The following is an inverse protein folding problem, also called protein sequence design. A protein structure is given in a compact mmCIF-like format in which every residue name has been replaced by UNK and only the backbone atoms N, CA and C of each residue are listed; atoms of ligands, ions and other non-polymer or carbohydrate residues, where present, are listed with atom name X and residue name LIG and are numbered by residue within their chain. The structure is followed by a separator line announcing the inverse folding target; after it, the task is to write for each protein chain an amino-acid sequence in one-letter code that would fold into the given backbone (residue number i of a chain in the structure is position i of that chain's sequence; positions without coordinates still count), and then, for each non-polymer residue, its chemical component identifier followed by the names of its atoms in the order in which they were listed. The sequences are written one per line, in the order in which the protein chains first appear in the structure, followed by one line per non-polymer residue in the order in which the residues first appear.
data_IF_134360438411
#
_entry.id   IF_134360438411
#
_cell.length_a   1.000
_cell.length_b   1.000
_cell.length_c   1.000
_cell.angle_alpha   90.00
_cell.angle_beta   90.00
_cell.angle_gamma   90.00
#
_symmetry.space_group_name_H-M   'P 1'
#
loop_
_entity.id
_entity.type
_entity.pdbx_description
1 polymer ?
#
# COMPACT_ATOMS: atom_id res chain seq x y z
N UNK A 1 71.77 -13.77 10.06
CA UNK A 1 72.44 -13.94 11.01
C UNK A 1 72.10 -13.21 12.44
N UNK A 2 72.19 -13.02 13.64
CA UNK A 2 72.51 -11.76 15.15
C UNK A 2 71.80 -10.64 14.58
N UNK A 3 70.50 -10.43 15.80
CA UNK A 3 71.02 -10.46 17.41
C UNK A 3 71.32 -9.38 17.21
N UNK A 4 71.12 -8.16 18.27
CA UNK A 4 70.29 -8.03 19.49
C UNK A 4 69.61 -6.55 20.29
N UNK A 5 68.67 -6.48 20.74
CA UNK A 5 68.21 -5.63 22.37
C UNK A 5 68.10 -3.98 22.57
N UNK A 6 67.12 -3.32 23.56
CA UNK A 6 68.12 -2.59 24.02
C UNK A 6 66.01 -1.77 23.93
N UNK A 7 65.38 -1.46 24.61
CA UNK A 7 64.50 -1.89 26.20
C UNK A 7 64.99 -0.88 27.27
N UNK A 8 63.78 -0.11 27.52
CA UNK A 8 63.28 1.17 28.26
C UNK A 8 61.20 0.80 28.18
N UNK A 9 60.58 1.12 29.19
CA UNK A 9 60.64 1.53 30.30
C UNK A 9 60.30 3.18 30.80
N UNK A 10 60.02 4.11 31.42
CA UNK A 10 58.61 3.89 32.65
C UNK A 10 57.79 4.78 32.83
N UNK A 11 56.82 4.78 33.52
CA UNK A 11 56.27 5.69 33.85
C UNK A 11 55.14 6.42 33.26
N UNK A 12 53.56 6.85 34.00
CA UNK A 12 53.06 6.48 35.07
C UNK A 12 52.15 7.88 35.22
N UNK A 13 50.98 7.45 36.01
CA UNK A 13 49.73 8.32 36.17
C UNK A 13 48.43 8.08 35.32
N UNK A 14 47.09 7.87 35.38
CA UNK A 14 46.39 7.61 36.87
C UNK A 14 45.46 9.33 37.13
N UNK A 15 44.72 8.94 37.66
CA UNK A 15 43.09 9.81 38.12
C UNK A 15 42.13 10.25 37.12
N UNK A 16 40.68 10.32 36.93
CA UNK A 16 40.40 9.95 37.87
C UNK A 16 38.69 10.11 37.84
N UNK A 17 37.86 8.92 37.79
CA UNK A 17 36.25 9.01 37.80
C UNK A 17 35.73 10.13 39.13
N UNK A 18 34.40 10.62 39.10
CA UNK A 18 33.67 10.48 39.91
C UNK A 18 32.24 10.49 39.26
N UNK A 19 31.25 10.09 40.50
CA UNK A 19 30.25 9.08 40.17
C UNK A 19 29.25 9.81 41.08
N UNK A 20 27.99 10.13 41.32
CA UNK A 20 26.97 10.22 42.33
C UNK A 20 26.06 8.56 41.64
N UNK A 21 26.17 8.32 43.54
CA UNK A 21 25.43 7.57 43.78
C UNK A 21 24.08 8.13 44.50
N UNK A 22 23.05 7.82 44.47
CA UNK A 22 22.02 7.09 45.85
C UNK A 22 20.64 6.83 45.76
N UNK A 23 20.56 5.11 45.59
CA UNK A 23 19.44 4.94 46.80
C UNK A 23 18.27 5.44 47.09
N UNK A 24 17.43 5.35 47.36
CA UNK A 24 16.80 4.12 47.06
C UNK A 24 15.44 3.72 48.03
N UNK A 25 15.11 2.54 47.38
CA UNK A 25 13.71 1.82 48.10
C UNK A 25 12.18 2.91 48.18
N UNK A 26 11.29 2.29 48.56
CA UNK A 26 10.60 1.15 48.00
C UNK A 26 8.85 1.14 48.27
N UNK A 27 7.77 0.30 47.49
CA UNK A 27 6.41 0.14 48.27
C UNK A 27 5.18 1.01 47.62
N UNK A 28 4.37 -0.31 46.72
CA UNK A 28 3.08 -0.88 46.69
C UNK A 28 1.94 0.58 46.19
N UNK A 29 1.37 -0.05 46.00
CA UNK A 29 -0.08 0.76 46.08
C UNK A 29 -1.36 1.49 45.01
N UNK A 30 -1.87 1.68 43.91
CA UNK A 30 -2.75 1.41 43.14
C UNK A 30 -3.50 3.40 44.08
N UNK A 31 -3.55 4.45 43.37
CA UNK A 31 -5.13 4.92 43.52
C UNK A 31 -5.10 5.93 42.31
N UNK A 32 -6.48 6.32 41.79
CA UNK A 32 -6.90 6.62 40.45
C UNK A 32 -7.04 8.14 40.45
N UNK A 33 -6.69 9.23 39.53
CA UNK A 33 -7.12 10.60 39.30
C UNK A 33 -6.67 10.25 37.89
N UNK A 34 -7.57 11.01 36.79
CA UNK A 34 -8.42 11.84 36.95
C UNK A 34 -8.05 12.88 36.31
N UNK A 35 -7.69 13.71 35.15
CA UNK A 35 -8.02 14.74 34.82
C UNK A 35 -8.88 14.91 33.60
N UNK A 36 -9.88 15.39 33.52
CA UNK A 36 -10.88 15.79 33.13
C UNK A 36 -11.26 17.19 32.54
N UNK A 37 -10.55 18.52 31.84
CA UNK A 37 -11.25 19.10 31.62
C UNK A 37 -10.18 19.74 30.55
N UNK A 38 -10.63 20.60 29.65
CA UNK A 38 -10.03 21.60 28.49
C UNK A 38 -10.62 21.68 27.23
N UNK A 39 -12.38 21.69 27.57
CA UNK A 39 -13.01 22.07 25.94
C UNK A 39 -14.00 23.05 26.72
N UNK A 40 -13.79 24.38 26.90
CA UNK A 40 -14.63 25.62 26.56
C UNK A 40 -13.64 27.04 26.40
N UNK A 41 -13.40 27.74 25.66
CA UNK A 41 -13.99 28.75 25.45
C UNK A 41 -13.50 29.75 24.28
N UNK A 42 -14.38 30.68 23.84
CA UNK A 42 -14.66 31.69 22.52
C UNK A 42 -14.91 31.04 21.30
N UNK A 43 -16.11 30.47 21.21
CA UNK A 43 -16.48 31.15 19.97
C UNK A 43 -17.79 32.02 20.11
N UNK A 44 -17.26 33.34 19.46
CA UNK A 44 -18.34 34.29 19.05
C UNK A 44 -18.00 35.03 17.87
N UNK A 45 -19.47 34.70 17.50
CA UNK A 45 -19.92 34.99 16.15
C UNK A 45 -20.18 36.80 15.47
N UNK A 46 -19.25 37.06 14.64
CA UNK A 46 -19.45 38.04 13.74
C UNK A 46 -19.69 37.66 12.27
N UNK A 47 -20.60 38.57 11.93
CA UNK A 47 -21.03 38.54 10.34
C UNK A 47 -20.53 39.55 9.69
N UNK A 48 -18.75 38.97 9.31
CA UNK A 48 -18.61 39.63 7.59
C UNK A 48 -19.80 39.25 6.07
N UNK A 49 -20.15 39.67 5.58
CA UNK A 49 -20.41 39.44 4.16
C UNK A 49 -19.18 40.08 3.34
N UNK A 50 -18.63 39.67 2.44
CA UNK A 50 -18.05 40.26 1.32
C UNK A 50 -19.08 40.26 -0.01
N UNK A 51 -19.26 41.68 -0.70
CA UNK A 51 -19.82 41.81 -1.97
C UNK A 51 -19.06 41.28 -3.02
N UNK A 52 -19.59 41.61 -4.64
CA UNK A 52 -18.79 41.29 -5.35
C UNK A 52 -17.62 42.26 -5.93
N UNK A 53 -16.74 41.27 -6.67
CA UNK A 53 -15.90 42.10 -8.08
C UNK A 53 -14.60 42.97 -7.17
N UNK A 54 -13.74 42.05 -7.76
CA UNK A 54 -12.60 42.57 -8.57
C UNK A 54 -11.98 41.85 -9.42
N UNK A 55 -11.62 42.73 -10.62
CA UNK A 55 -10.11 41.69 -11.61
C UNK A 55 -9.41 41.41 -11.14
N UNK A 56 -8.72 40.34 -10.77
CA UNK A 56 -7.19 39.47 -10.37
C UNK A 56 -7.20 38.95 -12.00
N UNK A 57 -6.37 39.79 -12.91
CA UNK A 57 -5.62 39.31 -13.28
C UNK A 57 -4.26 38.62 -13.22
N UNK A 58 -4.26 37.48 -12.78
CA UNK A 58 -3.31 36.61 -11.94
C UNK A 58 -2.45 35.66 -13.49
N UNK A 59 -1.34 35.83 -13.42
CA UNK A 59 -0.56 35.47 -14.72
C UNK A 59 -0.42 34.45 -15.27
N UNK A 60 -0.86 33.63 -15.86
CA UNK A 60 -0.95 32.55 -16.80
C UNK A 60 1.06 31.58 -17.61
N UNK A 61 1.66 31.77 -16.46
CA UNK A 61 2.69 31.35 -16.66
C UNK A 61 2.52 30.05 -16.92
N UNK A 62 3.07 29.24 -17.86
CA UNK A 62 2.99 27.66 -18.23
C UNK A 62 2.18 26.96 -18.30
N UNK A 63 0.39 27.23 -18.54
CA UNK A 63 -0.64 26.77 -18.77
C UNK A 63 -0.13 25.97 -20.78
N UNK A 64 0.61 24.77 -20.86
CA UNK A 64 0.36 24.33 -21.97
C UNK A 64 -0.91 23.86 -22.63
N UNK A 65 -1.53 24.78 -23.58
CA UNK A 65 -2.68 24.41 -24.04
C UNK A 65 -3.04 23.12 -24.35
N UNK A 66 -3.15 21.80 -23.88
CA UNK A 66 -3.59 20.53 -24.27
C UNK A 66 -4.51 20.25 -25.53
N UNK A 67 -4.38 20.12 -26.94
CA UNK A 67 -5.17 20.44 -27.70
C UNK A 67 -5.98 19.25 -27.75
N UNK A 68 -7.14 19.40 -27.21
CA UNK A 68 -8.89 18.56 -27.16
C UNK A 68 -8.91 18.11 -28.32
N UNK A 69 -8.50 18.53 -29.05
CA UNK A 69 -9.47 18.73 -30.44
C UNK A 69 -9.44 17.31 -31.91
N UNK A 70 -8.68 16.37 -31.42
CA UNK A 70 -8.68 15.17 -32.08
C UNK A 70 -9.63 14.34 -31.94
N UNK A 71 -10.75 13.71 -32.68
CA UNK A 71 -11.99 12.90 -32.47
C UNK A 71 -11.33 11.30 -31.17
N UNK A 72 -12.60 11.46 -30.49
CA UNK A 72 -11.81 10.02 -29.41
C UNK A 72 -12.53 8.80 -30.23
N UNK A 73 -11.69 8.39 -30.42
CA UNK A 73 -11.96 7.06 -30.95
C UNK A 73 -11.46 5.72 -30.05
N UNK A 74 -11.82 4.45 -30.53
CA UNK A 74 -11.34 3.07 -29.74
C UNK A 74 -10.00 2.89 -29.44
N UNK A 75 -8.85 3.64 -30.28
CA UNK A 75 -7.66 3.23 -30.25
C UNK A 75 -7.01 4.38 -29.55
N UNK A 76 -7.68 5.32 -29.31
CA UNK A 76 -7.08 6.59 -28.62
C UNK A 76 -7.72 6.66 -27.13
N UNK A 77 -8.75 6.33 -26.98
CA UNK A 77 -9.61 6.50 -25.76
C UNK A 77 -8.66 7.23 -24.10
N UNK A 78 -8.24 6.01 -23.94
CA UNK A 78 -7.25 5.80 -22.82
C UNK A 78 -6.68 6.94 -22.31
N UNK A 79 -5.85 7.38 -23.34
CA UNK A 79 -5.00 8.62 -23.46
C UNK A 79 -5.69 9.86 -23.89
N UNK A 80 -7.03 10.16 -24.27
CA UNK A 80 -7.42 11.01 -24.11
C UNK A 80 -8.19 11.39 -22.69
N UNK A 81 -8.38 10.18 -22.22
CA UNK A 81 -9.46 10.57 -20.91
C UNK A 81 -8.26 10.38 -19.61
N UNK A 82 -6.90 10.26 -20.03
CA UNK A 82 -5.75 10.42 -18.87
C UNK A 82 -5.81 12.12 -19.57
N UNK A 83 -5.42 12.81 -20.89
CA UNK A 83 -5.15 14.30 -20.65
C UNK A 83 -6.40 14.97 -19.90
N UNK A 84 -7.88 14.66 -20.13
CA UNK A 84 -9.10 14.88 -20.06
C UNK A 84 -8.73 15.20 -18.71
N UNK A 85 -8.50 13.83 -17.98
CA UNK A 85 -8.18 14.39 -16.21
C UNK A 85 -7.35 15.26 -15.72
N UNK A 86 -6.22 15.64 -16.26
CA UNK A 86 -5.51 16.91 -15.94
C UNK A 86 -6.29 18.64 -16.08
N UNK A 87 -7.40 18.16 -17.52
CA UNK A 87 -8.40 19.52 -17.21
C UNK A 87 -8.93 20.26 -15.52
N UNK A 88 -8.80 21.42 -15.29
CA UNK A 88 -10.32 21.61 -14.33
C UNK A 88 -11.28 21.45 -14.34
N UNK A 89 -12.63 21.30 -13.51
CA UNK A 89 -13.26 21.08 -13.65
C UNK A 89 -14.59 21.09 -14.48
N UNK A 90 -14.36 23.02 -14.72
CA UNK A 90 -15.18 23.83 -15.71
C UNK A 90 -14.15 23.82 -16.84
N UNK A 91 -13.27 23.01 -17.37
CA UNK A 91 -12.86 22.77 -18.59
C UNK A 91 -13.58 20.93 -18.84
N UNK A 92 -13.64 20.65 -18.13
CA UNK A 92 -13.61 19.16 -18.01
C UNK A 92 -15.07 19.15 -18.48
N UNK A 93 -16.05 19.66 -17.59
CA UNK A 93 -17.73 19.50 -17.67
C UNK A 93 -17.84 19.94 -19.16
N UNK A 94 -17.40 21.07 -19.70
CA UNK A 94 -17.87 21.35 -21.42
C UNK A 94 -17.47 20.06 -22.34
N UNK A 95 -16.91 19.50 -21.98
CA UNK A 95 -16.43 17.86 -22.65
C UNK A 95 -17.10 16.83 -22.43
N UNK A 96 -17.51 16.90 -21.07
CA UNK A 96 -17.94 15.51 -20.76
C UNK A 96 -19.09 15.25 -21.52
N UNK A 97 -20.27 15.35 -21.86
CA UNK A 97 -21.27 14.95 -22.55
C UNK A 97 -21.01 14.26 -23.48
N UNK A 98 -20.36 15.22 -24.11
CA UNK A 98 -19.78 14.33 -25.69
C UNK A 98 -18.88 12.94 -25.52
N UNK A 99 -17.80 13.37 -24.72
CA UNK A 99 -16.95 12.64 -24.32
C UNK A 99 -18.05 11.11 -23.84
N UNK A 100 -18.63 11.03 -23.17
CA UNK A 100 -19.55 10.17 -22.47
C UNK A 100 -20.17 9.50 -23.36
N UNK A 101 -20.87 10.04 -24.17
CA UNK A 101 -21.61 9.66 -25.28
C UNK A 101 -21.24 8.65 -26.20
N UNK A 102 -19.78 9.42 -26.84
CA UNK A 102 -18.93 8.66 -27.98
C UNK A 102 -18.37 7.85 -27.09
N UNK A 103 -18.12 7.38 -26.05
CA UNK A 103 -17.71 6.11 -24.73
C UNK A 103 -18.69 5.23 -25.05
N UNK A 104 -20.08 5.72 -24.82
CA UNK A 104 -21.24 4.43 -24.86
C UNK A 104 -21.37 3.78 -26.27
N UNK A 105 -21.06 4.16 -27.31
CA UNK A 105 -21.21 3.84 -28.59
C UNK A 105 -19.76 2.17 -29.05
N UNK A 106 -18.73 2.96 -27.84
CA UNK A 106 -17.61 1.89 -28.26
C UNK A 106 -16.89 1.29 -27.30
N UNK A 107 -17.24 1.52 -25.96
CA UNK A 107 -17.08 0.31 -24.87
C UNK A 107 -17.03 -0.97 -25.02
N UNK A 108 -17.82 -1.31 -25.56
CA UNK A 108 -18.19 -2.79 -25.81
C UNK A 108 -17.67 -3.35 -26.73
N UNK A 109 -16.46 -2.62 -27.65
CA UNK A 109 -15.68 -2.61 -28.83
C UNK A 109 -14.09 -2.95 -28.43
N UNK A 110 -13.77 -2.02 -27.27
CA UNK A 110 -12.46 -2.03 -26.84
C UNK A 110 -12.04 -3.45 -26.16
N UNK A 111 -10.95 -3.84 -25.80
CA UNK A 111 -10.35 -4.83 -25.15
C UNK A 111 -10.77 -4.47 -23.58
N UNK A 112 -11.01 -5.77 -22.64
CA UNK A 112 -11.55 -5.59 -21.23
C UNK A 112 -10.18 -4.88 -20.03
N UNK A 113 -9.05 -4.85 -21.06
CA UNK A 113 -8.04 -3.78 -19.89
C UNK A 113 -8.49 -2.57 -20.23
N UNK A 114 -8.79 -1.83 -21.26
CA UNK A 114 -8.79 -0.72 -22.09
C UNK A 114 -10.52 -0.34 -21.56
N UNK A 115 -11.28 -1.08 -21.49
CA UNK A 115 -12.87 -0.79 -20.28
C UNK A 115 -12.56 -0.76 -18.71
N UNK A 116 -11.73 -1.45 -18.18
CA UNK A 116 -11.43 -1.23 -17.10
C UNK A 116 -10.67 -0.03 -16.74
N UNK A 117 -9.43 0.57 -17.43
CA UNK A 117 -9.21 1.70 -17.43
C UNK A 117 -10.23 2.76 -17.55
N UNK A 118 -11.33 3.11 -18.76
CA UNK A 118 -12.19 4.03 -19.10
C UNK A 118 -13.32 3.82 -17.54
N UNK A 119 -13.42 2.71 -17.40
CA UNK A 119 -14.14 3.08 -16.31
C UNK A 119 -14.07 3.53 -15.21
N UNK A 120 -12.61 3.21 -14.46
CA UNK A 120 -12.29 4.08 -13.47
C UNK A 120 -11.73 5.68 -13.71
N UNK A 121 -11.57 5.81 -15.17
CA UNK A 121 -11.36 7.32 -15.22
C UNK A 121 -12.80 7.88 -14.97
N UNK A 122 -13.76 7.04 -15.63
CA UNK A 122 -15.12 7.70 -15.32
C UNK A 122 -15.80 8.06 -13.64
N UNK A 123 -15.49 7.09 -13.05
CA UNK A 123 -15.51 6.59 -11.43
C UNK A 123 -14.78 7.94 -10.49
N UNK A 124 -13.61 8.33 -10.98
CA UNK A 124 -13.01 9.49 -10.84
C UNK A 124 -13.17 10.52 -10.94
N UNK A 125 -13.73 10.37 -12.50
CA UNK A 125 -14.29 11.98 -12.55
C UNK A 125 -15.61 12.49 -11.93
N UNK A 126 -16.52 11.50 -11.61
CA UNK A 126 -17.56 11.33 -11.07
C UNK A 126 -17.24 11.99 -9.33
N UNK A 127 -16.71 11.28 -8.88
CA UNK A 127 -16.01 11.02 -8.05
C UNK A 127 -15.83 13.21 -7.25
N UNK A 128 -14.50 13.61 -8.43
CA UNK A 128 -14.33 14.95 -8.57
C UNK A 128 -15.47 15.86 -8.60
N UNK A 129 -16.55 15.48 -9.44
CA UNK A 129 -17.32 16.12 -10.04
C UNK A 129 -18.36 16.19 -8.91
N UNK A 130 -18.95 14.87 -8.31
CA UNK A 130 -19.55 14.81 -6.94
C UNK A 130 -18.80 15.97 -5.91
N UNK A 131 -17.50 16.06 -5.53
CA UNK A 131 -17.03 16.47 -4.33
C UNK A 131 -17.03 18.16 -4.57
N UNK A 132 -17.57 18.99 -6.17
CA UNK A 132 -17.81 20.11 -6.38
C UNK A 132 -19.37 20.34 -6.46
N UNK A 133 -20.02 19.42 -6.41
CA UNK A 133 -21.89 19.75 -6.53
C UNK A 133 -21.95 19.74 -7.99
N UNK A 134 -21.37 19.22 -8.72
CA UNK A 134 -21.88 19.38 -10.37
C UNK A 134 -22.79 18.39 -10.65
N UNK A 135 -23.65 18.82 -11.58
CA UNK A 135 -24.58 17.50 -11.94
C UNK A 135 -24.22 16.36 -12.53
N UNK A 136 -24.31 15.63 -11.29
CA UNK A 136 -23.92 14.11 -12.27
C UNK A 136 -24.53 13.45 -13.31
N UNK A 137 -26.07 13.78 -13.77
CA UNK A 137 -26.83 13.26 -15.00
C UNK A 137 -25.79 13.11 -15.97
N UNK A 138 -25.18 13.62 -16.10
CA UNK A 138 -24.41 13.12 -17.54
C UNK A 138 -23.48 11.53 -17.42
N UNK A 139 -23.10 11.16 -16.20
CA UNK A 139 -22.84 10.17 -15.72
C UNK A 139 -23.40 8.86 -15.68
N UNK A 140 -25.32 9.10 -15.33
CA UNK A 140 -25.90 8.34 -15.33
C UNK A 140 -26.62 7.36 -16.29
N UNK A 141 -26.47 7.91 -17.87
CA UNK A 141 -26.41 7.53 -19.06
C UNK A 141 -25.77 6.09 -19.67
N UNK A 142 -24.05 6.69 -19.06
CA UNK A 142 -23.38 5.74 -19.06
C UNK A 142 -22.95 5.26 -18.46
N UNK A 143 -23.95 4.85 -16.83
CA UNK A 143 -24.01 3.96 -16.09
C UNK A 143 -24.72 3.11 -16.50
N UNK A 144 -26.00 3.72 -16.68
CA UNK A 144 -27.26 2.47 -17.55
C UNK A 144 -26.66 1.69 -18.69
N UNK A 145 -26.12 2.42 -19.53
CA UNK A 145 -25.28 1.50 -21.08
C UNK A 145 -23.86 0.66 -20.69
N UNK A 146 -23.32 1.14 -18.97
CA UNK A 146 -21.66 0.29 -18.92
C UNK A 146 -22.34 -1.20 -18.08
N UNK A 147 -23.88 -1.20 -17.59
CA UNK A 147 -24.48 -1.88 -17.18
C UNK A 147 -24.86 -3.10 -17.93
N UNK A 148 -25.70 -2.52 -18.75
CA UNK A 148 -26.30 -3.41 -19.81
C UNK A 148 -24.87 -4.40 -20.50
N UNK A 149 -23.97 -3.70 -20.95
CA UNK A 149 -22.80 -4.45 -21.43
C UNK A 149 -22.03 -5.42 -19.93
N UNK A 150 -22.15 -5.42 -19.01
CA UNK A 150 -21.81 -6.11 -17.96
C UNK A 150 -22.73 -7.28 -17.76
N UNK A 151 -23.61 -7.10 -17.63
CA UNK A 151 -24.68 -7.65 -17.49
C UNK A 151 -24.97 -8.78 -18.69
N UNK A 152 -24.54 -8.19 -20.05
CA UNK A 152 -24.38 -9.44 -21.24
C UNK A 152 -23.55 -10.41 -21.19
N UNK A 153 -22.49 -10.09 -20.62
CA UNK A 153 -21.14 -10.99 -20.47
C UNK A 153 -21.31 -12.23 -19.73
N UNK A 154 -21.14 -13.41 -21.17
CA UNK A 154 -20.97 -14.47 -20.32
C UNK A 154 -20.10 -15.37 -18.92
N UNK A 155 -21.30 -15.46 -18.13
CA UNK A 155 -20.57 -16.27 -16.78
C UNK A 155 -19.59 -17.35 -17.01
N UNK A 156 -20.08 -18.12 -17.92
CA UNK A 156 -18.96 -19.38 -18.80
C UNK A 156 -17.35 -19.07 -19.50
N UNK A 157 -17.30 -17.44 -19.45
CA UNK A 157 -15.69 -16.96 -19.80
C UNK A 157 -14.42 -17.21 -18.79
N UNK A 158 -13.49 -17.53 -19.53
CA UNK A 158 -12.30 -17.34 -18.38
C UNK A 158 -11.82 -16.07 -17.46
N UNK A 159 -12.62 -14.85 -18.70
CA UNK A 159 -12.32 -13.54 -17.85
C UNK A 159 -13.74 -13.27 -16.88
N UNK A 160 -14.35 -14.11 -16.30
CA UNK A 160 -14.90 -13.38 -15.19
C UNK A 160 -14.72 -12.94 -13.91
N UNK A 161 -13.11 -12.90 -13.90
CA UNK A 161 -12.47 -11.86 -12.88
C UNK A 161 -12.59 -10.31 -13.70
N UNK A 162 -12.74 -9.99 -14.84
CA UNK A 162 -12.74 -8.70 -15.52
C UNK A 162 -14.37 -8.58 -15.53
N UNK A 163 -15.36 -9.66 -15.58
CA UNK A 163 -16.44 -9.32 -15.16
C UNK A 163 -17.19 -8.89 -14.08
N UNK A 164 -16.20 -9.22 -12.74
CA UNK A 164 -15.92 -9.02 -11.35
C UNK A 164 -15.82 -7.58 -10.95
N UNK A 165 -14.44 -7.06 -11.97
CA UNK A 165 -13.81 -5.95 -11.96
C UNK A 165 -14.65 -4.55 -12.52
N UNK A 166 -15.84 -5.00 -13.66
CA UNK A 166 -16.08 -3.72 -14.38
C UNK A 166 -17.49 -3.95 -13.34
N UNK A 167 -18.35 -4.76 -12.98
CA UNK A 167 -19.13 -4.63 -12.38
C UNK A 167 -18.99 -3.62 -11.02
N UNK A 168 -18.05 -4.29 -10.08
CA UNK A 168 -17.59 -3.59 -9.22
C UNK A 168 -16.86 -1.79 -9.14
N UNK A 169 -16.54 -1.67 -10.22
CA UNK A 169 -16.18 -0.31 -10.72
C UNK A 169 -17.95 0.81 -10.99
N UNK A 170 -18.46 -0.01 -11.91
CA UNK A 170 -19.71 0.35 -12.07
C UNK A 170 -21.08 0.46 -11.22
N UNK A 171 -21.14 -0.46 -9.99
CA UNK A 171 -21.42 -0.01 -8.71
C UNK A 171 -20.53 1.04 -8.06
N UNK A 172 -19.56 0.75 -7.66
CA UNK A 172 -18.84 2.52 -7.59
C UNK A 172 -19.13 3.68 -7.92
N UNK A 173 -19.49 3.35 -9.34
CA UNK A 173 -19.78 4.23 -9.95
C UNK A 173 -21.51 4.84 -9.59
N UNK A 174 -22.48 3.88 -9.55
CA UNK A 174 -24.01 3.67 -9.21
C UNK A 174 -23.67 4.84 -7.48
N UNK A 175 -23.04 4.19 -6.61
CA UNK A 175 -23.06 4.55 -5.39
C UNK A 175 -22.47 5.95 -5.16
N UNK A 176 -21.60 6.85 -6.03
CA UNK A 176 -21.34 7.82 -6.01
C UNK A 176 -22.78 8.83 -6.83
N UNK A 177 -23.30 8.47 -7.42
CA UNK A 177 -24.82 9.08 -7.91
C UNK A 177 -25.99 8.66 -6.75
N UNK A 178 -25.85 8.03 -6.35
CA UNK A 178 -27.03 7.49 -5.25
C UNK A 178 -27.01 8.50 -4.16
N UNK A 179 -25.39 8.62 -3.93
CA UNK A 179 -25.37 9.67 -2.85
C UNK A 179 -25.64 11.04 -2.98
N UNK A 180 -25.35 11.65 -3.74
CA UNK A 180 -25.44 12.99 -4.36
C UNK A 180 -27.00 13.16 -3.70
N UNK A 181 -28.30 12.06 -4.32
CA UNK A 181 -29.99 12.42 -4.07
C UNK A 181 -30.48 12.04 -3.05
N UNK A 182 -29.26 11.19 -2.14
CA UNK A 182 -30.32 10.76 0.08
C UNK A 182 -29.17 11.57 0.98
N UNK A 183 -28.45 12.17 0.53
CA UNK A 183 -27.72 12.87 1.33
C UNK A 183 -26.72 12.43 2.70
N UNK A 184 -27.42 10.83 3.36
CA UNK A 184 -27.02 9.80 3.96
C UNK A 184 -25.33 9.53 4.04
N UNK A 185 -25.07 9.95 5.14
CA UNK A 185 -23.32 9.48 5.27
C UNK A 185 -23.77 8.59 6.20
N UNK A 186 -23.99 7.11 6.36
CA UNK A 186 -24.00 6.04 6.39
C UNK A 186 -23.11 5.44 5.91
N UNK A 187 -21.54 4.81 6.62
CA UNK A 187 -20.12 4.49 6.36
C UNK A 187 -20.49 3.05 6.18
N UNK A 188 -21.64 2.40 6.48
CA UNK A 188 -21.94 0.77 6.08
C UNK A 188 -21.42 0.37 5.17
N UNK A 189 -20.67 -0.88 5.07
CA UNK A 189 -20.63 -2.20 3.88
C UNK A 189 -20.71 -1.89 2.70
N UNK A 190 -21.25 -0.74 1.96
CA UNK A 190 -21.18 -1.13 0.41
C UNK A 190 -20.48 -0.45 -0.61
N UNK A 191 -19.56 -0.79 -1.04
CA UNK A 191 -18.26 -0.76 -2.27
C UNK A 191 -18.25 0.54 -2.89
N UNK A 192 -17.93 1.35 -1.96
CA UNK A 192 -17.41 2.80 -1.75
C UNK A 192 -15.76 2.86 -2.14
N UNK A 193 -15.19 3.88 -3.10
CA UNK A 193 -14.01 3.37 -3.13
C UNK A 193 -13.43 4.20 -1.80
N UNK A 194 -12.16 3.86 -1.72
CA UNK A 194 -11.81 4.16 -0.47
C UNK A 194 -11.05 5.60 -1.17
N UNK A 195 -10.87 6.65 -0.16
CA UNK A 195 -9.97 7.70 -0.67
C UNK A 195 -9.01 7.89 -1.27
N UNK A 196 -7.68 7.11 -0.34
CA UNK A 196 -6.17 6.42 -1.14
C UNK A 196 -6.47 5.91 -2.17
N UNK A 197 -7.35 5.01 -3.02
CA UNK A 197 -7.59 4.78 -4.43
C UNK A 197 -7.86 5.49 -5.15
N UNK A 198 -8.97 6.47 -5.39
CA UNK A 198 -9.35 7.99 -5.91
C UNK A 198 -8.07 8.68 -5.79
N UNK A 199 -7.53 9.00 -4.95
CA UNK A 199 -5.90 9.98 -5.22
C UNK A 199 -4.63 9.26 -6.02
N UNK A 200 -5.12 7.98 -5.77
CA UNK A 200 -3.34 7.19 -6.30
C UNK A 200 -4.50 7.09 -7.86
N UNK A 201 -5.43 6.49 -8.51
CA UNK A 201 -5.80 7.21 -9.89
C UNK A 201 -6.10 8.54 -10.19
N UNK A 202 -5.85 9.61 -9.24
CA UNK A 202 -5.63 11.20 -10.36
C UNK A 202 -3.99 11.13 -10.34
N UNK A 203 -3.43 10.64 -9.22
CA UNK A 203 -1.90 10.96 -9.59
C UNK A 203 -1.58 9.71 -10.53
N UNK A 204 -1.58 8.72 -10.77
CA UNK A 204 -1.60 7.93 -11.88
C UNK A 204 -1.88 8.57 -13.36
N UNK A 205 -2.94 9.27 -13.45
CA UNK A 205 -2.88 9.79 -14.94
C UNK A 205 -2.18 11.37 -14.93
N UNK A 206 -1.21 12.15 -13.65
CA UNK A 206 -0.73 13.02 -13.89
C UNK A 206 0.49 12.51 -14.76
N UNK A 207 1.21 13.42 -15.16
CA UNK A 207 2.68 13.57 -15.90
C UNK A 207 3.53 13.59 -15.24
N UNK A 208 4.20 12.27 -15.23
CA UNK A 208 5.25 11.86 -13.77
C UNK A 208 6.09 12.54 -13.27
N UNK A 209 6.51 14.19 -13.88
CA UNK A 209 7.18 15.20 -13.26
C UNK A 209 6.25 15.90 -12.35
N UNK A 210 4.98 15.93 -12.69
CA UNK A 210 3.96 16.61 -11.76
C UNK A 210 3.40 15.78 -10.29
N UNK A 211 3.86 14.37 -10.39
CA UNK A 211 3.12 13.53 -9.65
C UNK A 211 4.14 13.96 -7.64
N UNK A 212 4.99 14.18 -7.92
CA UNK A 212 5.93 14.64 -6.77
C UNK A 212 5.13 15.45 -5.74
N UNK A 213 4.74 16.37 -6.36
CA UNK A 213 3.64 17.29 -5.35
C UNK A 213 2.61 17.08 -4.87
N UNK A 214 1.71 15.87 -4.95
CA UNK A 214 0.64 14.76 -4.60
C UNK A 214 1.01 13.68 -4.04
N UNK A 215 2.47 13.16 -3.62
CA UNK A 215 3.05 11.69 -3.55
C UNK A 215 2.93 12.38 -1.71
N UNK A 216 2.82 13.47 -0.99
CA UNK A 216 2.47 13.70 0.30
C UNK A 216 1.05 13.41 0.80
N UNK A 217 0.37 13.72 -0.20
CA UNK A 217 -1.36 13.63 0.18
C UNK A 217 -1.80 12.02 -0.15
N UNK A 218 -1.17 11.42 -1.17
CA UNK A 218 -1.35 9.65 -0.95
C UNK A 218 -0.94 9.18 0.15
N UNK A 219 0.49 9.43 0.86
CA UNK A 219 0.90 8.72 1.99
C UNK A 219 -0.01 8.88 2.83
N UNK A 220 -0.30 10.37 3.50
CA UNK A 220 -1.27 10.38 4.30
C UNK A 220 -2.84 9.94 4.23
N UNK A 221 -3.11 9.56 2.74
CA UNK A 221 -4.34 8.93 2.81
C UNK A 221 -4.16 7.34 2.65
N UNK A 222 -3.20 7.09 2.62
CA UNK A 222 -2.94 5.37 3.07
C UNK A 222 -1.72 4.91 4.71
N UNK A 223 -1.67 6.19 5.01
CA UNK A 223 -1.66 5.94 6.77
C UNK A 223 -2.46 6.22 7.40
N UNK A 224 -3.20 6.79 7.12
CA UNK A 224 -5.36 6.87 7.39
C UNK A 224 -5.60 5.40 7.23
N UNK A 225 -5.15 5.12 6.32
CA UNK A 225 -6.49 4.07 5.89
C UNK A 225 -5.35 2.56 6.48
N UNK A 226 -4.43 2.70 7.10
CA UNK A 226 -3.51 1.85 7.67
C UNK A 226 -4.06 1.54 9.06
N UNK A 227 -4.59 2.62 10.05
CA UNK A 227 -4.92 3.02 11.21
C UNK A 227 -6.09 2.78 11.15
N UNK A 228 -6.78 2.24 10.34
CA UNK A 228 -9.08 2.11 10.39
C UNK A 228 -8.60 0.90 11.24
N UNK A 229 -10.30 0.76 11.67
CA UNK A 229 -10.37 0.00 13.03
C UNK A 229 -10.21 -1.79 12.43
N UNK A 230 -9.61 -2.60 13.39
CA UNK A 230 -8.79 -3.91 13.27
C UNK A 230 -9.34 -4.93 12.52
N UNK A 231 -11.28 -4.34 13.23
CA UNK A 231 -12.44 -5.27 12.25
C UNK A 231 -11.90 -5.34 10.51
N UNK A 232 -11.12 -4.49 10.05
CA UNK A 232 -10.89 -4.22 8.85
C UNK A 232 -9.38 -5.50 7.82
N UNK A 233 -9.17 -5.97 9.10
CA UNK A 233 -7.97 -6.80 9.17
C UNK A 233 -8.79 -8.06 9.12
N UNK A 234 -9.41 -8.35 9.10
CA UNK A 234 -10.74 -10.18 9.46
C UNK A 234 -10.34 -10.56 8.24
N UNK A 235 -11.09 -12.19 8.17
CA UNK A 235 -11.36 -12.87 7.06
C UNK A 235 -12.25 -12.14 5.98
N UNK A 236 -13.06 -11.45 6.66
CA UNK A 236 -14.35 -10.70 5.45
C UNK A 236 -13.77 -9.74 5.16
N UNK A 237 -12.90 -9.04 5.50
CA UNK A 237 -12.71 -8.07 4.78
C UNK A 237 -11.36 -7.96 3.90
N UNK A 238 -10.48 -9.48 3.57
CA UNK A 238 -9.53 -9.96 2.98
C UNK A 238 -9.33 -9.32 1.65
N UNK A 239 -10.18 -8.51 1.20
CA UNK A 239 -10.23 -7.80 -0.57
C UNK A 239 -9.19 -6.67 0.02
N UNK A 240 -9.23 -5.64 1.25
CA UNK A 240 -9.19 -4.61 1.57
C UNK A 240 -7.25 -4.40 2.06
N UNK A 241 -6.65 -5.45 2.40
CA UNK A 241 -5.19 -5.91 2.55
C UNK A 241 -4.61 -6.59 0.91
N UNK A 242 -5.63 -6.53 -0.02
CA UNK A 242 -5.02 -7.00 -1.61
C UNK A 242 -5.02 -5.75 -1.90
N UNK A 243 -6.00 -4.79 -2.14
CA UNK A 243 -5.51 -3.31 -2.73
C UNK A 243 -4.79 -2.21 -2.18
N UNK A 244 -4.85 -2.47 -0.72
CA UNK A 244 -3.63 -1.66 -0.27
C UNK A 244 -2.42 -2.03 -0.90
N UNK A 245 -2.16 -3.51 -0.83
CA UNK A 245 -0.99 -3.87 -1.18
C UNK A 245 -0.63 -3.29 -2.97
N UNK A 246 -2.10 -3.34 -3.86
CA UNK A 246 -1.84 -2.86 -4.81
C UNK A 246 -1.77 -1.52 -5.44
N UNK A 247 -2.06 -0.66 -4.40
CA UNK A 247 -2.18 0.42 -3.94
C UNK A 247 -0.58 1.13 -3.70
N UNK A 248 -0.05 0.17 -2.52
CA UNK A 248 1.41 0.52 -2.17
C UNK A 248 2.06 0.32 -3.59
N UNK A 249 2.27 -0.93 -4.32
CA UNK A 249 2.79 -1.27 -5.49
C UNK A 249 3.01 -0.03 -6.41
N UNK A 250 1.85 0.69 -6.23
CA UNK A 250 1.97 1.47 -7.60
C UNK A 250 2.64 3.07 -7.07
N UNK A 251 2.44 3.54 -6.14
CA UNK A 251 2.96 4.41 -5.32
C UNK A 251 4.79 3.76 -5.37
N UNK A 252 5.22 2.52 -5.08
CA UNK A 252 6.40 2.15 -5.24
C UNK A 252 7.04 2.38 -6.71
N UNK A 253 6.26 1.74 -7.62
CA UNK A 253 6.63 2.12 -8.86
C UNK A 253 6.76 3.60 -9.12
N UNK A 254 6.34 4.23 -8.46
CA UNK A 254 6.00 6.12 -9.25
C UNK A 254 8.05 6.53 -8.29
N UNK A 255 8.08 5.94 -7.52
CA UNK A 255 9.37 5.95 -6.54
C UNK A 255 10.60 5.35 -6.79
N UNK A 256 10.25 4.47 -8.00
CA UNK A 256 11.40 3.43 -8.50
C UNK A 256 11.93 4.24 -9.91
N UNK A 257 10.97 5.04 -10.75
CA UNK A 257 10.94 5.95 -12.20
C UNK A 257 11.61 7.51 -11.31
N UNK A 258 10.91 7.72 -10.55
CA UNK A 258 11.48 9.09 -9.78
C UNK A 258 11.79 9.39 -9.07
N UNK A 259 13.02 9.31 -8.35
CA UNK A 259 14.13 9.13 -6.79
C UNK A 259 13.90 10.73 -6.64
N UNK A 260 13.97 10.90 -5.24
CA UNK A 260 13.82 11.97 -4.78
C UNK A 260 13.97 11.46 -3.07
N UNK A 261 14.94 12.60 -2.70
CA UNK A 261 15.40 12.41 -1.08
C UNK A 261 14.20 12.64 -0.44
N UNK A 262 13.66 13.74 -0.89
CA UNK A 262 12.33 14.14 -0.23
C UNK A 262 11.46 13.31 0.35
N UNK A 263 10.96 12.42 -1.16
CA UNK A 263 10.13 11.59 -0.97
C UNK A 263 10.46 10.13 0.11
N UNK A 264 11.67 9.84 -0.12
CA UNK A 264 11.97 8.68 0.18
C UNK A 264 11.96 8.88 1.92
N UNK A 265 12.28 9.99 2.19
CA UNK A 265 11.94 10.41 4.22
C UNK A 265 10.46 10.18 4.10
N UNK A 266 9.62 10.62 3.47
CA UNK A 266 8.29 10.48 3.41
C UNK A 266 7.64 8.83 3.83
N UNK A 267 8.56 8.01 2.76
CA UNK A 267 8.35 6.14 3.05
C UNK A 267 8.85 5.90 4.49
N UNK A 268 9.91 6.76 4.77
CA UNK A 268 10.73 6.27 6.19
C UNK A 268 9.86 5.83 7.33
N UNK A 269 8.38 6.92 7.31
CA UNK A 269 6.82 6.69 8.29
C UNK A 269 6.19 5.41 7.82
N UNK A 270 5.79 5.68 6.92
CA UNK A 270 5.14 4.43 5.81
C UNK A 270 5.26 3.10 6.29
N UNK A 271 6.52 2.64 5.71
CA UNK A 271 7.27 1.41 6.72
C UNK A 271 6.74 1.33 8.04
N UNK A 272 6.84 2.36 9.11
CA UNK A 272 6.41 1.84 10.38
C UNK A 272 4.44 1.44 10.45
N UNK A 273 4.15 2.20 9.80
CA UNK A 273 2.51 2.36 9.20
C UNK A 273 2.42 0.68 8.83
N UNK A 274 3.07 0.83 8.14
CA UNK A 274 2.92 -0.90 7.37
C UNK A 274 3.56 -2.27 8.25
N UNK A 275 4.76 -1.77 9.30
CA UNK A 275 5.21 -2.56 10.27
C UNK A 275 3.89 -3.10 10.86
N UNK A 276 3.06 -1.95 11.42
CA UNK A 276 1.83 -1.81 12.59
C UNK A 276 0.88 -2.92 11.79
N UNK A 277 0.69 -2.72 10.85
CA UNK A 277 -0.57 -3.19 9.82
C UNK A 277 -0.45 -4.52 9.71
N UNK A 278 1.04 -5.13 9.22
CA UNK A 278 1.73 -6.42 9.07
C UNK A 278 1.00 -7.57 10.15
N UNK A 279 1.39 -6.88 11.54
CA UNK A 279 0.90 -7.75 12.81
C UNK A 279 -0.84 -7.87 12.70
N UNK A 280 -1.35 -7.25 12.33
CA UNK A 280 -3.13 -6.97 12.51
C UNK A 280 -3.58 -8.18 11.41
N UNK A 281 -3.04 -8.11 10.08
CA UNK A 281 -3.41 -8.56 9.08
C UNK A 281 -3.98 -10.58 9.23
N UNK A 282 -4.59 -11.06 9.18
CA UNK A 282 -5.51 -12.18 9.51
C UNK A 282 -4.37 -13.33 8.84
N UNK A 283 -4.30 -12.98 7.44
CA UNK A 283 -4.19 -14.06 6.42
C UNK A 283 -2.26 -13.47 6.22
N UNK A 284 -1.80 -14.91 6.56
CA UNK A 284 -0.78 -15.51 6.37
C UNK A 284 -0.24 -14.98 4.91
N UNK A 285 -0.79 -15.25 3.87
CA UNK A 285 -0.62 -14.49 2.95
C UNK A 285 -0.82 -13.57 2.34
N UNK A 286 -1.28 -12.95 2.69
CA UNK A 286 -1.32 -11.51 2.75
C UNK A 286 -0.51 -10.69 3.38
N UNK A 287 -0.20 -11.07 4.82
CA UNK A 287 1.08 -10.60 5.92
C UNK A 287 2.30 -10.59 4.81
N UNK A 288 2.92 -11.59 4.11
CA UNK A 288 4.25 -11.64 3.06
C UNK A 288 3.99 -10.94 2.37
N UNK A 289 3.00 -10.31 1.60
CA UNK A 289 3.16 -9.65 0.56
C UNK A 289 2.99 -8.45 0.75
N UNK A 290 2.26 -7.33 2.20
CA UNK A 290 2.19 -6.74 2.89
C UNK A 290 4.14 -5.94 3.44
N UNK A 291 4.43 -7.24 3.78
CA UNK A 291 5.87 -7.35 4.21
C UNK A 291 6.88 -7.15 2.74
N UNK A 292 6.47 -7.42 2.03
CA UNK A 292 7.23 -7.79 0.19
C UNK A 292 7.59 -6.15 0.03
N UNK A 293 6.42 -5.39 -0.14
CA UNK A 293 6.29 -4.08 -0.40
C UNK A 293 7.14 -3.29 0.48
N UNK A 294 6.57 -3.69 2.11
CA UNK A 294 7.87 -3.02 3.19
C UNK A 294 9.04 -2.99 3.13
N UNK A 295 9.79 -4.19 2.70
CA UNK A 295 11.01 -4.27 2.40
C UNK A 295 11.61 -3.46 1.45
N UNK A 296 10.49 -3.15 0.12
CA UNK A 296 10.97 -2.65 -1.12
C UNK A 296 11.09 -1.13 -0.92
N UNK A 297 9.90 -0.60 -0.12
CA UNK A 297 10.37 1.04 0.50
C UNK A 297 11.34 0.88 1.07
N UNK A 298 11.39 0.36 2.18
CA UNK A 298 13.20 0.33 2.90
C UNK A 298 14.17 0.22 2.42
N UNK A 299 14.39 -0.38 0.95
CA UNK A 299 15.23 -0.64 0.19
C UNK A 299 15.26 0.78 -1.05
N UNK A 300 14.64 1.14 -1.51
CA UNK A 300 14.45 2.66 -1.79
C UNK A 300 14.97 3.36 -1.12
N UNK A 301 14.25 3.52 0.56
CA UNK A 301 14.86 4.49 1.56
C UNK A 301 15.90 4.71 1.91
N UNK A 302 16.94 3.55 1.61
CA UNK A 302 18.45 3.30 2.26
C UNK A 302 18.25 2.41 3.57
N UNK A 303 16.99 1.94 4.18
CA UNK A 303 17.32 1.68 5.18
C UNK A 303 17.44 0.27 5.31
N UNK A 304 17.83 -0.52 4.15
CA UNK A 304 18.77 -1.89 4.17
C UNK A 304 19.57 -1.60 3.26
N UNK A 305 20.64 -2.45 4.34
CA UNK A 305 22.39 -2.11 3.61
C UNK A 305 22.21 -3.06 2.51
N UNK A 306 23.17 -2.49 0.76
CA UNK A 306 23.18 -3.45 -0.06
C UNK A 306 24.47 -4.61 0.36
N UNK A 307 24.58 -4.58 1.42
CA UNK A 307 24.95 -6.02 1.61
C UNK A 307 24.36 -7.32 1.23
N UNK A 308 26.06 -8.37 0.66
CA UNK A 308 25.69 -9.60 -0.14
C UNK A 308 24.42 -10.23 0.10
N UNK A 309 23.11 -11.14 -0.62
CA UNK A 309 22.64 -12.49 0.11
C UNK A 309 23.11 -13.16 0.82
N UNK A 310 24.44 -13.65 0.33
CA UNK A 310 25.06 -14.76 0.96
C UNK A 310 24.89 -13.90 2.92
N UNK A 311 25.78 -12.66 3.17
CA UNK A 311 25.94 -11.99 4.49
C UNK A 311 24.12 -12.17 5.36
N UNK A 312 23.42 -11.60 3.97
CA UNK A 312 21.66 -11.95 4.84
C UNK A 312 21.27 -13.02 5.19
N UNK A 313 21.77 -14.21 4.70
CA UNK A 313 21.57 -15.23 4.80
C UNK A 313 22.12 -15.70 5.99
N UNK A 314 23.45 -15.65 6.31
CA UNK A 314 23.96 -16.02 7.46
C UNK A 314 23.35 -15.52 8.86
N UNK A 315 22.98 -13.96 8.57
CA UNK A 315 22.29 -13.40 10.12
C UNK A 315 20.91 -13.97 10.01
N UNK A 316 20.35 -14.15 8.84
CA UNK A 316 19.06 -15.19 8.88
C UNK A 316 19.25 -16.45 9.92
N UNK A 317 20.69 -17.13 9.48
CA UNK A 317 20.38 -18.45 10.19
C UNK A 317 20.89 -18.37 11.03
N UNK A 318 21.44 -17.80 11.61
CA UNK A 318 21.98 -17.59 13.16
C UNK A 318 20.58 -17.23 13.79
N UNK A 319 19.88 -15.74 13.45
CA UNK A 319 18.29 -15.57 13.82
C UNK A 319 17.60 -17.00 13.97
N UNK A 320 17.43 -17.97 12.97
CA UNK A 320 16.75 -18.60 13.12
C UNK A 320 17.27 -20.09 13.71
N UNK A 321 18.50 -20.47 13.73
CA UNK A 321 18.83 -21.10 15.04
C UNK A 321 18.73 -20.92 16.46
N UNK A 322 17.97 -19.96 17.09
CA UNK A 322 17.53 -18.59 18.22
C UNK A 322 16.11 -19.31 18.07
N UNK A 323 15.42 -19.90 17.08
CA UNK A 323 14.10 -20.13 17.41
C UNK A 323 13.92 -21.67 17.57
N UNK A 324 13.19 -21.74 18.63
CA UNK A 324 13.10 -22.80 19.37
C UNK A 324 11.39 -23.36 19.26
N UNK A 325 10.39 -23.98 20.07
CA UNK A 325 9.20 -24.69 19.98
C UNK A 325 8.67 -23.59 20.99
N UNK A 326 9.41 -22.55 22.16
CA UNK A 326 8.54 -21.75 22.32
C UNK A 326 8.91 -20.49 22.26
N UNK A 327 9.14 -19.85 20.30
CA UNK A 327 8.92 -18.96 20.10
C UNK A 327 7.89 -18.21 20.27
N UNK A 328 7.66 -16.75 19.59
CA UNK A 328 6.33 -16.02 19.23
C UNK A 328 5.99 -16.33 18.05
N UNK A 329 4.59 -16.37 17.36
CA UNK A 329 4.88 -17.01 16.15
C UNK A 329 4.92 -15.43 14.84
N UNK A 330 4.62 -14.35 15.67
CA UNK A 330 5.08 -13.12 15.24
C UNK A 330 7.34 -13.26 15.18
N UNK A 331 7.46 -14.08 15.65
CA UNK A 331 9.26 -14.30 15.92
C UNK A 331 9.46 -15.15 14.26
N UNK A 332 8.86 -16.07 14.21
CA UNK A 332 8.93 -17.26 13.19
C UNK A 332 8.38 -16.58 11.90
N UNK A 333 7.25 -15.80 12.00
CA UNK A 333 6.16 -14.99 10.61
C UNK A 333 7.80 -14.52 10.31
N UNK A 334 8.29 -13.31 10.95
CA UNK A 334 9.54 -12.52 10.70
C UNK A 334 10.99 -13.07 9.96
N UNK A 335 10.80 -14.03 10.23
CA UNK A 335 12.23 -15.05 9.33
C UNK A 335 11.65 -15.79 8.62
N UNK A 336 9.93 -16.18 8.28
CA UNK A 336 9.77 -16.62 7.29
C UNK A 336 9.67 -15.47 5.98
N UNK A 337 9.15 -14.16 6.47
CA UNK A 337 9.64 -12.73 5.46
C UNK A 337 11.00 -12.82 4.94
N UNK A 338 11.62 -12.41 6.31
CA UNK A 338 13.31 -12.53 5.60
C UNK A 338 13.98 -13.22 4.78
N UNK A 339 13.52 -14.78 5.47
CA UNK A 339 13.87 -15.73 4.37
C UNK A 339 13.39 -15.79 2.85
N UNK A 340 12.10 -14.96 2.65
CA UNK A 340 11.55 -14.70 1.31
C UNK A 340 12.42 -13.28 0.48
N UNK A 341 13.28 -12.53 0.96
CA UNK A 341 13.57 -11.53 0.78
C UNK A 341 15.26 -12.04 0.53
N UNK A 342 15.84 -13.01 1.39
CA UNK A 342 17.05 -13.92 0.87
C UNK A 342 16.66 -14.80 -0.45
N UNK A 343 16.15 -15.78 -0.11
CA UNK A 343 15.60 -16.76 -1.19
C UNK A 343 14.85 -16.49 -2.37
N UNK A 344 14.79 -15.19 -2.49
CA UNK A 344 14.13 -14.51 -4.01
C UNK A 344 15.41 -13.58 -4.69
N UNK A 345 16.17 -13.56 -3.61
CA UNK A 345 17.07 -12.32 -4.42
C UNK A 345 18.02 -12.56 -5.56
N UNK A 346 17.66 -11.97 -6.72
CA UNK A 346 18.64 -11.92 -7.96
C UNK A 346 20.52 -11.60 -7.71
N UNK A 347 21.14 -12.75 -7.61
CA UNK A 347 22.75 -12.57 -7.69
C UNK A 347 23.34 -12.81 -8.96
N UNK A 348 24.17 -12.15 -9.82
CA UNK A 348 25.00 -12.83 -10.56
C UNK A 348 25.46 -13.88 -10.77
N UNK A 349 26.02 -14.32 -9.64
CA UNK A 349 27.00 -15.47 -9.42
C UNK A 349 26.64 -16.10 -8.07
N UNK A 350 25.15 -16.13 -8.29
CA UNK A 350 24.83 -16.72 -6.80
C UNK A 350 23.24 -16.83 -6.74
N UNK A 351 22.81 -18.65 -6.53
CA UNK A 351 21.61 -18.45 -6.33
C UNK A 351 21.52 -19.53 -5.47
N UNK A 352 20.21 -18.26 -4.46
CA UNK A 352 19.71 -18.56 -3.30
C UNK A 352 19.12 -19.92 -3.05
N UNK A 353 19.10 -20.82 -4.10
CA UNK A 353 18.10 -22.12 -3.84
C UNK A 353 19.41 -23.24 -3.69
N UNK A 354 20.48 -22.83 -3.95
CA UNK A 354 21.41 -23.96 -4.45
C UNK A 354 22.88 -23.61 -3.05
N UNK A 355 22.60 -22.80 -2.45
CA UNK A 355 23.26 -22.21 -1.55
C UNK A 355 23.09 -23.08 0.00
N UNK A 356 23.91 -23.48 0.83
CA UNK A 356 24.03 -24.72 1.28
C UNK A 356 23.63 -23.83 3.09
N UNK A 357 22.99 -22.45 3.38
CA UNK A 357 22.93 -21.53 4.23
C UNK A 357 21.80 -21.15 4.26
N UNK A 358 21.29 -21.31 3.04
CA UNK A 358 19.89 -20.72 2.37
C UNK A 358 19.49 -21.97 3.08
N UNK A 359 20.02 -23.38 2.55
CA UNK A 359 19.18 -24.68 2.80
C UNK A 359 18.67 -24.75 4.32
N UNK A 360 20.23 -24.58 5.04
CA UNK A 360 19.82 -24.68 6.76
C UNK A 360 18.76 -23.78 7.01
N UNK A 361 18.99 -22.50 6.83
CA UNK A 361 17.26 -21.92 6.82
C UNK A 361 16.30 -22.63 6.38
N UNK A 362 16.29 -23.08 5.72
CA UNK A 362 14.75 -23.52 5.22
C UNK A 362 14.32 -25.10 5.87
N UNK A 363 15.95 -25.72 6.04
CA UNK A 363 15.49 -26.96 7.42
C UNK A 363 14.97 -26.59 9.09
N UNK A 364 15.67 -25.46 9.39
CA UNK A 364 15.54 -24.87 11.00
C UNK A 364 14.17 -24.62 10.66
N UNK A 365 13.82 -23.79 9.76
CA UNK A 365 12.02 -22.73 10.10
C UNK A 365 11.63 -24.18 10.01
N UNK A 366 11.41 -24.62 8.77
CA UNK A 366 10.48 -26.01 8.81
C UNK A 366 10.57 -27.41 9.99
N UNK A 367 11.96 -27.36 10.74
CA UNK A 367 11.46 -27.48 12.03
C UNK A 367 11.23 -26.98 12.99
N UNK A 368 10.89 -25.66 12.81
CA UNK A 368 10.54 -25.09 13.69
C UNK A 368 8.71 -24.91 13.69
N UNK A 369 8.30 -24.69 12.37
CA UNK A 369 6.67 -24.82 11.95
C UNK A 369 6.06 -26.19 11.82
N UNK A 370 6.93 -27.38 11.83
CA UNK A 370 6.47 -28.40 12.22
C UNK A 370 6.46 -28.89 13.80
N UNK A 371 7.31 -28.10 14.61
CA UNK A 371 7.03 -28.26 16.02
C UNK A 371 5.70 -28.26 16.67
N UNK A 372 5.73 -30.02 17.62
CA UNK A 372 3.97 -30.17 18.46
C UNK A 372 3.85 -28.24 19.45
N UNK A 373 4.96 -27.76 20.02
CA UNK A 373 4.77 -26.77 20.76
C UNK A 373 4.02 -25.46 19.91
N UNK A 374 4.70 -25.67 18.68
CA UNK A 374 4.44 -24.41 17.91
C UNK A 374 2.86 -24.57 17.49
N UNK A 375 2.47 -25.64 17.08
CA UNK A 375 1.17 -26.25 16.87
C UNK A 375 0.32 -25.97 18.03
N UNK A 376 0.61 -26.30 19.02
CA UNK A 376 -0.38 -26.42 20.43
C UNK A 376 -0.27 -24.56 20.75
N UNK A 377 0.76 -23.93 20.49
CA UNK A 377 0.75 -22.28 20.24
C UNK A 377 -0.32 -21.90 19.30
N UNK A 378 -0.28 -21.94 18.06
CA UNK A 378 -0.82 -21.41 17.07
C UNK A 378 -2.71 -22.13 17.12
N UNK A 379 -2.76 -22.50 17.81
CA UNK A 379 -4.30 -23.26 18.72
C UNK A 379 -4.57 -22.68 19.43
N UNK A 380 -3.45 -22.54 20.60
CA UNK A 380 -4.07 -21.03 21.45
C UNK A 380 -4.36 -20.28 21.28
N UNK A 381 -3.61 -19.43 19.91
CA UNK A 381 -3.66 -18.21 19.29
C UNK A 381 -4.53 -18.04 18.44
N UNK A 382 -5.57 -18.90 18.26
CA UNK A 382 -6.53 -18.94 17.48
C UNK A 382 -6.33 -18.95 16.20
N UNK A 383 -4.72 -19.03 15.68
CA UNK A 383 -4.53 -19.67 14.46
C UNK A 383 -4.90 -20.83 13.75
N UNK A 384 -5.86 -20.86 12.79
CA UNK A 384 -6.31 -21.87 12.38
C UNK A 384 -5.69 -22.75 11.45
N UNK A 385 -5.43 -24.35 11.12
CA UNK A 385 -4.41 -24.73 10.58
C UNK A 385 -4.28 -24.70 8.80
N UNK A 386 -5.43 -23.75 8.36
CA UNK A 386 -5.04 -22.49 7.54
C UNK A 386 -3.54 -22.14 6.92
N UNK A 387 -3.30 -21.34 8.25
CA UNK A 387 -2.23 -20.63 8.59
C UNK A 387 -0.78 -21.57 8.31
N UNK A 388 -1.32 -22.61 9.16
CA UNK A 388 0.18 -23.63 9.49
C UNK A 388 0.52 -24.08 7.70
N UNK A 389 -0.76 -23.94 6.79
CA UNK A 389 -0.50 -24.83 5.64
C UNK A 389 -0.18 -23.41 4.76
N UNK A 390 -0.45 -22.44 5.42
CA UNK A 390 0.07 -21.54 4.02
C UNK A 390 1.44 -20.86 4.44
N UNK A 391 2.02 -21.15 5.57
CA UNK A 391 3.14 -21.20 6.21
C UNK A 391 4.31 -22.20 5.24
N UNK A 392 3.76 -23.00 5.82
CA UNK A 392 4.61 -24.66 4.78
C UNK A 392 4.93 -23.79 2.84
N UNK A 393 3.26 -24.12 2.54
CA UNK A 393 3.19 -23.58 1.17
C UNK A 393 3.72 -22.38 0.42
N UNK A 394 4.10 -21.28 1.47
CA UNK A 394 5.07 -20.68 1.07
C UNK A 394 6.62 -20.82 0.98
N UNK A 395 7.25 -21.65 2.35
CA UNK A 395 8.75 -22.09 2.60
C UNK A 395 9.21 -23.42 1.14
N UNK A 396 7.74 -23.60 0.95
CA UNK A 396 8.10 -25.12 -0.36
C UNK A 396 8.58 -23.93 -1.74
N UNK A 397 7.36 -23.17 -1.80
CA UNK A 397 7.52 -22.14 -2.95
C UNK A 397 8.83 -21.35 -3.19
N UNK A 398 9.31 -21.11 -1.74
CA UNK A 398 10.56 -20.17 -1.91
C UNK A 398 11.63 -21.13 -2.65
N UNK A 399 11.46 -22.12 -2.25
CA UNK A 399 12.93 -22.95 -2.14
C UNK A 399 12.48 -23.55 -3.35
N UNK A 400 11.37 -23.38 -4.14
CA UNK A 400 10.73 -23.92 -5.87
C UNK A 400 11.29 -25.71 -5.38
N UNK A 401 10.53 -26.48 -4.52
CA UNK A 401 10.20 -27.72 -3.97
C UNK A 401 9.01 -28.24 -4.59
N UNK A 402 7.76 -27.30 -4.64
CA UNK A 402 6.56 -27.79 -5.36
C UNK A 402 6.34 -27.27 -6.30
N UNK A 403 6.25 -27.53 -7.95
CA UNK A 403 5.93 -26.99 -8.94
C UNK A 403 4.92 -25.91 -9.26
N UNK A 404 4.66 -24.99 -10.07
CA UNK A 404 4.20 -23.80 -10.17
C UNK A 404 2.48 -24.75 -10.52
N UNK A 405 1.26 -24.33 -9.73
CA UNK A 405 0.25 -24.16 -10.10
C UNK A 405 0.05 -22.59 -10.41
N UNK A 406 -0.39 -21.85 -11.11
CA UNK A 406 0.00 -20.64 -11.75
C UNK A 406 -0.86 -19.73 -10.03
N UNK A 407 0.44 -19.13 -9.91
CA UNK A 407 0.36 -17.72 -9.23
C UNK A 407 1.70 -17.19 -9.20
N UNK A 408 1.55 -16.19 -10.47
CA UNK A 408 2.82 -14.94 -10.71
C UNK A 408 3.38 -14.34 -9.66
N UNK A 409 4.56 -14.03 -9.10
CA UNK A 409 4.67 -13.29 -8.89
C UNK A 409 5.74 -12.06 -9.44
N UNK A 410 4.65 -11.77 -10.56
CA UNK A 410 4.67 -10.35 -10.94
C UNK A 410 3.76 -9.47 -10.70
#
# INVERSE_FOLDING_TARGET
MTKSRGKRKAIGSESGRKVPKLQGKSGDTVQSASLKQDIQQNNKMERVKPEMNEERKGNAIGAKRIPCSTELTAENCVEKLRVMTQLSAVERSKHLPGVLSKLQSFISAIDETKQMLVLKIVVLWASLSAEHNDSLSVYDCFYKRTRQMIDSMSDSHPERRVKLGLGRLNNSLHTILNKSETGSSDDTNTTFLRSYQLLIWRVDTMDPSERGKHIPEVLSSLKSEMLRNDQLWTKANAKVAEDLVKALRTVRLWAEANPDETIFRLFGDLVEHMRALIEKIWNFSKKVRMYSEMQSFMRIGGKISSGSGQVQAERLLETVKQLDGQSATSAIDRCIFLFGDVALRPGSNWNPRQDPTVTKCYDCLMKSLSSQDFLKRMKREGFSELGQRQRTNIMEKLMGIRATSYFAFT
#
